data_IF_775760203415
#
_entry.id   IF_775760203415
#
_cell.length_a   1.000
_cell.length_b   1.000
_cell.length_c   1.000
_cell.angle_alpha   90.00
_cell.angle_beta   90.00
_cell.angle_gamma   90.00
#
_symmetry.space_group_name_H-M   'P 1'
#
loop_
_entity.id
_entity.type
_entity.pdbx_description
1 polymer ?
#
# COMPACT_ATOMS: atom_id res chain seq x y z
N UNK A 1 26.65 -2.27 -57.69
CA UNK A 1 28.11 -2.54 -57.19
C UNK A 1 27.47 -3.56 -56.59
N UNK A 2 28.02 -4.85 -56.32
CA UNK A 2 27.88 -6.08 -55.73
C UNK A 2 28.97 -6.50 -55.06
N UNK A 3 29.60 -6.89 -54.30
CA UNK A 3 30.53 -7.80 -53.79
C UNK A 3 30.91 -8.72 -52.22
N UNK A 4 30.04 -9.59 -52.92
CA UNK A 4 30.04 -10.84 -52.21
C UNK A 4 31.48 -11.42 -52.16
N UNK A 5 32.38 -12.40 -51.27
CA UNK A 5 33.42 -12.87 -51.15
C UNK A 5 32.95 -14.11 -50.38
N UNK A 6 32.80 -15.02 -50.62
CA UNK A 6 33.14 -16.78 -50.36
C UNK A 6 34.36 -17.27 -51.25
N UNK A 7 34.91 -17.94 -50.08
CA UNK A 7 35.70 -18.77 -50.73
C UNK A 7 36.10 -20.00 -49.45
N UNK A 8 36.07 -21.08 -49.50
CA UNK A 8 36.30 -22.23 -48.15
C UNK A 8 37.75 -22.65 -48.96
N UNK A 9 37.86 -24.20 -48.65
CA UNK A 9 38.48 -24.60 -47.75
C UNK A 9 39.78 -25.30 -47.99
N UNK A 10 40.98 -25.41 -46.88
CA UNK A 10 42.15 -26.80 -47.53
C UNK A 10 42.04 -26.89 -45.55
N UNK A 11 41.49 -28.47 -45.40
CA UNK A 11 42.49 -29.50 -44.03
C UNK A 11 44.21 -30.45 -44.74
N UNK A 12 45.07 -29.60 -43.42
CA UNK A 12 45.66 -31.19 -43.46
C UNK A 12 46.08 -31.39 -42.48
N UNK A 13 46.43 -32.39 -41.88
CA UNK A 13 46.79 -33.28 -40.53
C UNK A 13 48.46 -32.85 -39.93
N UNK A 14 48.45 -32.83 -39.11
CA UNK A 14 49.80 -33.62 -38.31
C UNK A 14 49.73 -33.46 -36.69
N UNK A 15 50.14 -34.50 -36.10
CA UNK A 15 49.77 -34.72 -34.63
C UNK A 15 51.17 -34.62 -34.22
N UNK A 16 50.93 -33.62 -32.61
CA UNK A 16 51.31 -33.65 -31.25
C UNK A 16 50.80 -34.04 -30.29
N UNK A 17 51.50 -35.23 -29.25
CA UNK A 17 50.79 -35.69 -27.86
C UNK A 17 51.89 -35.25 -26.77
N UNK A 18 50.97 -34.57 -25.83
CA UNK A 18 51.52 -34.30 -24.52
C UNK A 18 50.90 -35.06 -23.61
N UNK A 19 51.07 -35.83 -22.42
CA UNK A 19 50.75 -36.65 -21.95
C UNK A 19 50.03 -35.85 -20.30
N UNK A 20 49.29 -36.55 -19.80
CA UNK A 20 48.26 -36.34 -18.26
C UNK A 20 48.84 -35.35 -17.47
N UNK A 21 48.03 -34.65 -16.86
CA UNK A 21 48.04 -34.67 -15.45
C UNK A 21 46.46 -33.95 -15.11
N UNK A 22 45.73 -34.98 -14.42
CA UNK A 22 44.24 -35.17 -14.00
C UNK A 22 44.52 -34.34 -12.66
N UNK A 23 44.27 -33.11 -12.09
CA UNK A 23 43.49 -32.44 -10.64
C UNK A 23 42.71 -32.88 -11.25
N UNK A 24 41.60 -34.10 -10.14
CA UNK A 24 40.60 -34.11 -10.13
C UNK A 24 39.91 -33.39 -8.91
N UNK A 25 38.93 -32.70 -9.15
CA UNK A 25 38.09 -31.65 -7.60
C UNK A 25 37.04 -32.48 -7.42
N UNK A 26 36.56 -32.88 -6.15
CA UNK A 26 34.98 -33.09 -6.45
C UNK A 26 34.38 -32.46 -6.03
N UNK A 27 33.01 -32.49 -7.19
CA UNK A 27 31.92 -31.46 -7.17
C UNK A 27 30.66 -31.46 -5.07
N UNK A 28 30.47 -30.39 -5.40
CA UNK A 28 29.52 -30.17 -3.84
C UNK A 28 28.08 -31.04 -3.66
N UNK A 29 28.07 -31.83 -3.14
CA UNK A 29 27.16 -32.34 -2.88
C UNK A 29 25.76 -31.43 -2.48
N UNK A 30 24.41 -32.20 -3.40
CA UNK A 30 24.09 -31.05 -2.95
C UNK A 30 23.21 -31.93 -1.70
N UNK A 31 22.66 -31.08 -0.83
CA UNK A 31 22.08 -31.61 0.30
C UNK A 31 20.90 -31.69 0.14
N UNK A 32 19.97 -33.09 0.49
CA UNK A 32 18.88 -33.61 0.11
C UNK A 32 17.57 -33.30 1.22
N UNK A 33 16.69 -33.01 0.39
CA UNK A 33 15.41 -32.63 1.37
C UNK A 33 15.21 -32.93 2.55
N UNK A 34 15.01 -32.29 3.94
CA UNK A 34 14.62 -32.47 4.82
C UNK A 34 12.86 -32.81 4.54
N UNK A 35 12.76 -34.36 5.61
CA UNK A 35 11.11 -34.88 5.57
C UNK A 35 10.26 -34.15 5.74
N UNK A 36 8.98 -33.62 5.43
CA UNK A 36 8.19 -33.17 5.62
C UNK A 36 7.21 -33.16 6.98
N UNK A 37 7.08 -32.33 7.94
CA UNK A 37 6.57 -32.26 9.47
C UNK A 37 4.98 -32.75 8.77
N UNK A 38 4.06 -33.67 9.69
CA UNK A 38 2.88 -33.84 9.65
C UNK A 38 1.43 -33.10 9.76
N UNK A 39 0.50 -33.35 9.32
CA UNK A 39 -0.38 -32.17 9.25
C UNK A 39 -1.06 -31.84 10.20
N UNK A 40 -1.04 -30.19 10.73
CA UNK A 40 -2.42 -30.10 11.80
C UNK A 40 -3.58 -30.47 11.68
N UNK A 41 -4.21 -31.15 12.61
CA UNK A 41 -5.84 -31.05 12.78
C UNK A 41 -6.65 -30.15 12.45
N UNK A 42 -7.69 -30.25 11.46
CA UNK A 42 -8.67 -29.98 10.97
C UNK A 42 -9.36 -28.75 11.68
N UNK A 43 -9.56 -27.26 12.13
CA UNK A 43 -10.31 -26.42 12.58
C UNK A 43 -11.59 -26.48 11.84
N UNK A 44 -13.17 -27.16 12.71
CA UNK A 44 -14.35 -26.80 12.33
C UNK A 44 -14.53 -25.62 12.30
N UNK A 45 -15.53 -25.72 10.94
CA UNK A 45 -15.90 -24.38 10.44
C UNK A 45 -17.43 -24.26 11.48
N UNK A 46 -17.97 -23.48 12.34
CA UNK A 46 -18.91 -23.13 12.75
C UNK A 46 -20.12 -22.51 11.15
N UNK A 47 -21.34 -23.13 11.38
CA UNK A 47 -22.15 -23.06 10.43
C UNK A 47 -23.11 -21.36 10.17
N UNK A 48 -23.39 -21.15 9.14
CA UNK A 48 -24.24 -19.71 8.36
C UNK A 48 -25.07 -19.59 8.78
N UNK A 49 -25.63 -18.39 10.59
CA UNK A 49 -26.76 -18.07 10.34
C UNK A 49 -27.25 -17.71 9.66
N UNK A 50 -28.72 -17.39 9.33
CA UNK A 50 -29.54 -17.27 8.36
C UNK A 50 -29.93 -16.13 8.46
N UNK A 51 -29.84 -15.50 7.12
CA UNK A 51 -30.22 -14.20 6.67
C UNK A 51 -32.09 -14.06 7.00
N UNK A 52 -32.50 -12.83 8.37
CA UNK A 52 -33.92 -12.41 7.45
C UNK A 52 -34.23 -11.25 6.71
N UNK A 53 -34.91 -11.11 6.24
CA UNK A 53 -35.29 -9.88 5.33
C UNK A 53 -35.36 -8.50 6.10
N UNK A 54 -34.83 -7.79 5.36
CA UNK A 54 -35.07 -6.06 5.75
C UNK A 54 -37.12 -6.05 5.43
N UNK A 55 -37.09 -5.19 6.32
CA UNK A 55 -38.48 -4.39 5.59
C UNK A 55 -38.44 -3.03 4.81
N UNK A 56 -39.40 -3.09 3.91
CA UNK A 56 -39.43 -2.17 2.43
C UNK A 56 -39.97 -0.65 2.98
N UNK A 57 -39.57 0.23 2.41
CA UNK A 57 -39.82 1.60 2.06
C UNK A 57 -40.67 2.63 2.60
N UNK A 58 -40.16 3.85 3.91
CA UNK A 58 -41.42 4.69 3.73
C UNK A 58 -40.72 6.44 3.12
N UNK A 59 -41.87 6.75 1.99
CA UNK A 59 -41.21 8.00 1.47
C UNK A 59 -41.13 8.95 2.48
N UNK A 60 -39.92 10.06 2.39
CA UNK A 60 -39.89 11.47 3.08
C UNK A 60 -39.33 12.19 1.98
N UNK A 61 -40.19 13.50 2.09
CA UNK A 61 -40.41 14.48 1.21
C UNK A 61 -39.08 15.48 1.35
N UNK A 62 -38.72 16.21 0.39
CA UNK A 62 -38.15 17.17 0.39
C UNK A 62 -38.60 18.51 1.12
N UNK A 63 -38.14 19.17 2.05
CA UNK A 63 -38.96 20.51 2.00
C UNK A 63 -38.30 21.81 1.28
N UNK A 64 -38.70 22.80 1.01
CA UNK A 64 -38.84 23.49 -0.28
C UNK A 64 -38.48 24.81 0.34
N UNK A 65 -37.42 25.71 -0.43
CA UNK A 65 -36.71 26.67 0.25
C UNK A 65 -37.64 27.90 0.71
N UNK A 66 -37.33 28.67 1.24
CA UNK A 66 -38.09 29.98 2.41
C UNK A 66 -37.29 31.65 2.07
N UNK A 67 -37.39 32.28 2.12
CA UNK A 67 -36.72 33.61 1.13
C UNK A 67 -35.87 34.26 2.21
N UNK A 68 -34.68 34.69 1.51
CA UNK A 68 -33.68 35.85 2.66
C UNK A 68 -34.60 37.50 2.94
N UNK A 69 -34.25 37.76 4.14
CA UNK A 69 -34.27 38.78 4.73
C UNK A 69 -32.98 39.36 4.97
N UNK A 70 -32.60 41.35 4.30
CA UNK A 70 -31.77 41.79 3.76
C UNK A 70 -31.17 42.08 5.23
N UNK A 71 -29.91 42.81 5.59
CA UNK A 71 -29.30 42.94 6.61
C UNK A 71 -29.79 44.20 6.86
N UNK A 72 -30.06 44.39 8.61
CA UNK A 72 -29.67 45.64 9.08
C UNK A 72 -28.27 46.37 9.29
N UNK A 73 -28.36 47.22 9.67
CA UNK A 73 -26.69 48.80 9.53
C UNK A 73 -26.41 48.15 10.82
N UNK A 74 -24.87 48.55 10.57
CA UNK A 74 -23.89 48.49 11.85
C UNK A 74 -24.34 49.82 12.67
N UNK A 75 -23.97 48.91 14.08
CA UNK A 75 -24.07 49.72 15.12
C UNK A 75 -22.90 50.13 15.87
N UNK A 76 -21.89 51.24 15.78
CA UNK A 76 -20.59 51.65 16.07
C UNK A 76 -20.34 51.20 17.24
N UNK A 77 -19.25 51.48 17.50
CA UNK A 77 -18.58 50.30 19.31
C UNK A 77 -18.23 51.66 19.99
N UNK A 78 -18.61 51.70 21.13
CA UNK A 78 -18.32 52.93 22.44
C UNK A 78 -16.96 52.48 22.60
N UNK A 79 -16.05 53.24 23.25
CA UNK A 79 -14.81 53.57 23.32
C UNK A 79 -14.64 52.82 24.52
N UNK A 80 -13.68 52.16 24.88
CA UNK A 80 -13.02 51.23 26.21
C UNK A 80 -12.71 52.34 27.30
N UNK A 81 -12.74 51.83 28.39
CA UNK A 81 -12.36 52.67 29.38
C UNK A 81 -10.50 52.53 29.87
N UNK A 82 -9.87 53.17 29.79
CA UNK A 82 -8.48 53.17 30.81
C UNK A 82 -8.40 53.64 31.66
N UNK A 83 -8.01 52.21 32.65
CA UNK A 83 -7.61 52.23 33.64
C UNK A 83 -7.69 50.80 34.15
N UNK A 84 -7.14 49.22 33.91
CA UNK A 84 -6.74 48.16 34.18
C UNK A 84 -5.40 47.38 34.26
N UNK A 85 -5.39 47.33 35.68
CA UNK A 85 -3.49 47.04 36.21
C UNK A 85 -3.10 46.27 35.57
N UNK A 86 -1.95 45.84 35.14
CA UNK A 86 -1.63 44.71 34.47
C UNK A 86 -1.97 43.23 35.17
N UNK A 87 -2.35 42.32 34.43
CA UNK A 87 -3.00 41.14 34.89
C UNK A 87 -1.50 40.54 35.01
N UNK A 88 -1.07 39.96 35.92
CA UNK A 88 -0.12 38.99 36.29
C UNK A 88 0.14 37.58 35.05
N UNK A 89 1.03 37.62 34.50
CA UNK A 89 1.15 36.59 33.86
C UNK A 89 1.31 35.21 34.31
N UNK A 90 0.10 34.76 33.86
CA UNK A 90 -0.47 33.32 33.75
C UNK A 90 0.34 32.30 33.04
N UNK A 91 0.77 31.32 34.76
CA UNK A 91 2.42 30.44 34.33
C UNK A 91 1.38 29.62 32.93
N UNK A 92 2.33 29.33 31.85
CA UNK A 92 2.10 28.45 30.59
C UNK A 92 0.71 27.68 30.65
N UNK A 93 -0.64 27.62 30.86
CA UNK A 93 -1.18 26.26 30.38
C UNK A 93 -0.51 25.38 29.31
N UNK A 94 -0.64 24.02 29.20
CA UNK A 94 -0.57 23.20 28.96
C UNK A 94 -1.13 23.72 27.70
N UNK A 95 -1.01 23.02 26.78
CA UNK A 95 -1.67 23.10 25.29
C UNK A 95 -2.97 22.28 25.45
N UNK A 96 -4.32 22.83 25.44
CA UNK A 96 -5.55 22.28 25.33
C UNK A 96 -5.73 21.77 24.09
N UNK A 97 -5.40 20.61 23.89
CA UNK A 97 -6.16 20.27 22.66
C UNK A 97 -5.31 18.48 22.25
N UNK A 98 -5.69 18.20 21.23
CA UNK A 98 -4.64 16.78 21.17
C UNK A 98 -3.04 17.13 20.77
N UNK A 99 -2.97 16.09 21.19
CA UNK A 99 -1.17 15.90 21.06
C UNK A 99 -0.39 14.75 20.11
N UNK A 100 0.21 15.68 19.54
CA UNK A 100 1.14 14.83 18.49
C UNK A 100 2.54 14.69 18.71
N UNK A 101 3.17 14.13 19.27
CA UNK A 101 4.69 13.85 19.57
C UNK A 101 5.34 13.39 18.53
N UNK A 102 6.47 13.62 18.30
CA UNK A 102 7.61 13.10 17.23
C UNK A 102 8.65 12.64 18.00
N UNK A 103 8.86 11.06 18.09
CA UNK A 103 9.97 10.65 18.85
C UNK A 103 11.19 10.40 17.84
N UNK A 104 11.82 10.14 18.76
CA UNK A 104 13.46 10.45 18.03
C UNK A 104 13.62 9.28 16.52
N UNK A 105 13.76 10.15 15.44
CA UNK A 105 13.56 9.60 13.95
C UNK A 105 15.01 8.87 13.86
N UNK A 106 14.94 7.33 12.66
CA UNK A 106 16.12 6.41 12.94
C UNK A 106 16.04 5.99 11.31
N UNK A 107 17.06 5.56 10.75
CA UNK A 107 17.62 5.54 9.54
C UNK A 107 16.92 4.09 9.54
N UNK A 108 16.37 3.59 8.12
CA UNK A 108 15.98 2.49 8.03
C UNK A 108 16.68 1.15 8.44
N UNK A 109 15.94 0.52 9.05
CA UNK A 109 17.21 -0.79 9.56
C UNK A 109 17.85 -0.58 11.31
N UNK A 110 17.96 0.91 11.72
CA UNK A 110 18.30 0.71 12.63
C UNK A 110 17.89 1.65 14.18
N UNK A 111 16.26 1.15 13.60
CA UNK A 111 15.54 1.15 15.12
C UNK A 111 16.28 0.56 16.17
N UNK A 112 16.45 0.84 17.58
CA UNK A 112 16.81 0.35 18.14
C UNK A 112 16.05 -0.90 19.39
N UNK A 113 16.32 -1.55 19.94
CA UNK A 113 16.13 -2.57 20.63
C UNK A 113 15.73 -2.12 21.54
N UNK A 114 14.27 -2.86 22.00
CA UNK A 114 13.62 -2.51 23.90
C UNK A 114 14.58 -2.88 24.73
N UNK A 115 14.96 -1.90 25.53
CA UNK A 115 15.79 -2.31 26.91
C UNK A 115 15.36 -3.68 27.67
N UNK A 116 13.81 -3.95 27.46
CA UNK A 116 13.16 -5.14 28.37
C UNK A 116 11.92 -5.27 27.99
N UNK A 117 10.66 -6.01 28.66
CA UNK A 117 9.85 -6.46 28.17
C UNK A 117 8.70 -5.52 28.37
N UNK A 118 9.34 -4.68 29.45
CA UNK A 118 8.13 -3.48 29.46
C UNK A 118 8.28 -2.29 28.48
N UNK A 119 9.03 -2.12 27.73
CA UNK A 119 9.46 -1.11 26.64
C UNK A 119 9.35 -1.75 25.77
N UNK A 120 9.08 -3.21 25.23
CA UNK A 120 8.84 -3.58 24.17
C UNK A 120 7.40 -3.44 24.35
N UNK A 121 6.36 -3.82 25.03
CA UNK A 121 5.05 -3.93 25.61
C UNK A 121 4.31 -2.77 25.30
N UNK A 122 4.88 -1.62 26.07
CA UNK A 122 4.53 -0.37 25.71
C UNK A 122 4.40 0.21 24.61
N UNK A 123 5.52 -0.18 23.63
CA UNK A 123 5.85 -0.12 21.64
C UNK A 123 4.93 -1.06 21.52
N UNK A 124 4.45 -1.86 21.78
CA UNK A 124 3.42 -3.00 21.02
C UNK A 124 2.21 -2.33 21.41
N UNK A 125 1.63 -2.09 22.40
CA UNK A 125 0.13 -1.15 22.84
C UNK A 125 0.30 0.46 21.63
N UNK A 126 0.99 0.82 21.82
CA UNK A 126 1.37 2.24 20.61
C UNK A 126 1.30 1.73 19.56
N UNK A 127 1.83 0.75 18.88
CA UNK A 127 1.99 0.52 17.94
C UNK A 127 0.26 -0.26 17.24
N UNK A 128 -0.47 -0.97 18.75
CA UNK A 128 -1.54 -1.67 18.03
C UNK A 128 -2.47 -0.41 18.43
N UNK A 129 -2.42 0.67 19.04
CA UNK A 129 -3.38 1.88 19.13
C UNK A 129 -5.35 1.58 19.93
N UNK A 130 -5.74 2.64 19.73
CA UNK A 130 -7.37 2.26 19.87
C UNK A 130 -8.58 3.53 19.88
N UNK A 131 -9.32 3.01 19.39
CA UNK A 131 -10.68 3.78 18.96
C UNK A 131 -11.51 4.19 19.69
N UNK A 132 -11.52 3.80 21.55
CA UNK A 132 -12.82 3.41 22.51
C UNK A 132 -13.67 2.23 21.66
N UNK A 133 -14.47 2.61 22.56
CA UNK A 133 -15.80 1.78 22.78
C UNK A 133 -17.19 1.77 22.58
N UNK A 134 -17.82 1.30 21.67
CA UNK A 134 -18.06 0.69 20.45
C UNK A 134 -17.44 2.01 19.32
N UNK A 135 -16.64 1.59 18.79
CA UNK A 135 -16.09 2.66 17.60
C UNK A 135 -17.33 2.87 16.44
N UNK A 136 -17.51 4.59 16.43
CA UNK A 136 -18.33 4.64 15.16
C UNK A 136 -17.99 4.23 14.08
N UNK A 137 -18.56 3.82 12.79
CA UNK A 137 -18.09 2.77 11.42
C UNK A 137 -17.13 4.42 11.02
N UNK A 138 -16.22 4.29 10.82
CA UNK A 138 -15.63 5.34 10.04
C UNK A 138 -16.20 6.01 8.83
N UNK A 139 -16.47 7.27 8.54
CA UNK A 139 -17.11 7.57 7.68
C UNK A 139 -16.52 6.96 5.85
N UNK A 140 -17.76 6.88 4.47
CA UNK A 140 -17.28 6.39 3.63
C UNK A 140 -16.16 6.90 3.09
N UNK A 141 -14.98 6.35 2.61
CA UNK A 141 -14.16 6.87 2.28
C UNK A 141 -14.04 7.67 1.32
N UNK A 142 -12.94 8.80 1.62
CA UNK A 142 -12.51 9.71 0.13
C UNK A 142 -11.67 9.13 -0.91
N UNK A 143 -12.73 8.92 -2.15
CA UNK A 143 -11.94 8.09 -3.08
C UNK A 143 -11.21 6.50 -2.88
N UNK A 144 -11.10 5.76 -4.24
CA UNK A 144 -10.73 4.49 -4.20
C UNK A 144 -9.49 4.34 -3.79
N UNK A 145 -8.49 4.55 -2.87
CA UNK A 145 -7.23 4.13 -2.59
C UNK A 145 -6.78 2.86 -3.06
N UNK A 146 -7.31 1.83 -3.21
CA UNK A 146 -6.88 0.55 -3.94
C UNK A 146 -6.71 0.69 -5.51
N UNK A 147 -6.04 0.12 -6.41
CA UNK A 147 -6.35 0.50 -8.27
C UNK A 147 -7.86 -0.66 -8.17
N UNK A 148 -8.57 -0.28 -9.10
CA UNK A 148 -9.59 -1.25 -9.57
C UNK A 148 -9.37 -1.92 -10.61
N UNK A 149 -9.72 -3.06 -10.00
CA UNK A 149 -9.36 -3.88 -11.08
C UNK A 149 -10.56 -4.72 -11.33
N UNK A 150 -10.67 -4.42 -12.87
CA UNK A 150 -12.03 -5.20 -13.27
C UNK A 150 -11.38 -6.57 -13.93
N UNK A 151 -12.16 -7.51 -13.95
CA UNK A 151 -12.03 -8.63 -14.51
C UNK A 151 -12.72 -9.12 -15.62
N UNK A 152 -13.55 -9.15 -16.58
CA UNK A 152 -15.05 -9.28 -17.75
C UNK A 152 -14.04 -10.71 -18.59
N UNK A 153 -15.30 -11.46 -18.94
CA UNK A 153 -15.43 -12.14 -20.09
C UNK A 153 -15.95 -11.68 -20.92
N UNK A 154 -15.02 -11.38 -22.21
CA UNK A 154 -15.48 -11.43 -23.04
C UNK A 154 -16.64 -11.97 -24.31
N UNK A 155 -15.84 -13.47 -24.61
CA UNK A 155 -16.12 -14.41 -25.31
C UNK A 155 -16.46 -15.38 -24.84
N UNK A 156 -17.11 -16.86 -24.29
CA UNK A 156 -17.00 -18.12 -24.46
C UNK A 156 -17.26 -18.81 -25.79
N UNK A 157 -16.39 -19.43 -26.04
CA UNK A 157 -16.53 -20.73 -27.25
C UNK A 157 -16.54 -21.90 -26.27
N UNK A 158 -17.47 -22.55 -26.46
CA UNK A 158 -17.24 -24.14 -25.90
C UNK A 158 -18.78 -24.07 -24.79
N UNK A 159 -18.63 -25.38 -24.39
CA UNK A 159 -19.47 -25.77 -23.30
C UNK A 159 -20.09 -25.05 -21.93
N UNK A 160 -19.02 -24.09 -21.42
CA UNK A 160 -18.69 -23.01 -20.47
C UNK A 160 -19.98 -22.02 -20.23
N UNK A 161 -20.16 -22.19 -19.51
CA UNK A 161 -21.60 -21.07 -19.47
C UNK A 161 -21.32 -19.58 -19.02
N UNK A 162 -20.84 -18.34 -19.57
CA UNK A 162 -20.32 -17.70 -19.58
C UNK A 162 -20.36 -16.76 -17.73
N UNK A 163 -21.34 -16.61 -17.16
CA UNK A 163 -21.45 -16.05 -16.24
C UNK A 163 -20.74 -16.71 -14.95
N UNK A 164 -20.87 -18.11 -15.25
CA UNK A 164 -20.00 -19.32 -14.46
C UNK A 164 -18.39 -18.94 -14.18
N UNK A 165 -18.05 -18.80 -15.76
CA UNK A 165 -16.96 -18.32 -16.05
C UNK A 165 -16.35 -17.45 -15.77
N UNK A 166 -16.93 -15.96 -15.53
CA UNK A 166 -16.60 -14.74 -15.24
C UNK A 166 -16.53 -15.08 -13.69
N UNK A 167 -17.56 -15.39 -12.72
CA UNK A 167 -17.57 -15.61 -11.51
C UNK A 167 -16.48 -15.94 -11.39
N UNK A 168 -15.90 -16.94 -11.03
CA UNK A 168 -14.28 -17.51 -10.85
C UNK A 168 -13.34 -16.99 -11.72
N UNK A 169 -13.69 -16.32 -12.46
CA UNK A 169 -12.34 -15.27 -13.16
C UNK A 169 -12.20 -14.18 -12.48
N UNK A 170 -13.67 -13.83 -11.92
CA UNK A 170 -12.92 -12.24 -10.96
C UNK A 170 -12.87 -12.61 -9.19
N UNK A 171 -13.40 -13.89 -8.92
CA UNK A 171 -12.71 -14.55 -7.80
C UNK A 171 -10.80 -14.78 -7.73
N UNK A 172 -10.98 -15.16 -8.89
CA UNK A 172 -9.50 -15.91 -8.77
C UNK A 172 -8.57 -15.28 -9.24
N UNK A 173 -8.44 -14.35 -10.31
CA UNK A 173 -7.76 -13.56 -10.69
C UNK A 173 -7.39 -12.34 -10.50
N UNK A 174 -8.40 -11.81 -9.45
CA UNK A 174 -8.30 -10.25 -8.91
C UNK A 174 -7.11 -10.57 -8.15
N UNK A 175 -6.35 -11.12 -7.05
CA UNK A 175 -5.23 -11.39 -6.53
C UNK A 175 -3.97 -11.17 -7.39
N UNK A 176 -3.96 -11.82 -8.56
CA UNK A 176 -3.26 -12.07 -10.02
C UNK A 176 -2.84 -11.14 -10.11
N UNK A 177 -3.94 -10.10 -10.75
CA UNK A 177 -3.58 -8.72 -11.55
C UNK A 177 -2.88 -7.84 -10.29
N UNK A 178 -3.54 -7.80 -9.39
CA UNK A 178 -3.15 -6.72 -8.44
C UNK A 178 -1.71 -7.34 -8.21
N UNK A 179 -1.07 -8.44 -8.16
CA UNK A 179 0.48 -8.87 -7.54
C UNK A 179 1.20 -8.39 -8.83
N UNK A 180 0.56 -8.52 -10.04
CA UNK A 180 1.38 -8.37 -11.69
C UNK A 180 1.51 -6.53 -11.50
N UNK A 181 0.49 -6.10 -11.59
CA UNK A 181 -0.05 -4.54 -11.10
C UNK A 181 1.44 -3.68 -10.59
N UNK A 182 0.85 -3.99 -8.91
CA UNK A 182 1.83 -3.45 -7.79
C UNK A 182 3.36 -3.27 -8.05
N UNK A 183 4.06 -3.93 -8.73
CA UNK A 183 5.24 -4.18 -8.98
C UNK A 183 5.85 -2.91 -9.93
N UNK A 184 5.02 -2.43 -10.89
CA UNK A 184 4.93 -1.67 -11.95
C UNK A 184 4.38 -0.56 -11.77
N UNK A 185 2.94 -0.56 -10.67
CA UNK A 185 2.60 0.70 -10.32
C UNK A 185 3.33 1.84 -9.71
N UNK A 186 4.14 0.93 -8.28
CA UNK A 186 5.12 1.72 -7.67
C UNK A 186 6.02 2.55 -8.40
N UNK A 187 6.87 1.93 -9.87
CA UNK A 187 7.55 2.99 -10.61
C UNK A 187 7.05 3.65 -11.31
N UNK A 188 5.30 3.65 -11.77
CA UNK A 188 4.68 4.51 -13.09
C UNK A 188 3.78 4.42 -12.16
N UNK A 189 3.25 5.26 -11.00
CA UNK A 189 1.71 5.44 -10.20
C UNK A 189 0.66 5.80 -11.54
N UNK A 190 1.14 6.49 -12.93
CA UNK A 190 -0.15 6.98 -13.88
C UNK A 190 -0.72 5.12 -14.41
N UNK A 191 0.31 4.20 -14.57
CA UNK A 191 0.17 3.23 -15.09
C UNK A 191 -1.43 2.58 -15.22
N UNK A 192 -2.03 2.94 -16.22
CA UNK A 192 -3.58 2.17 -16.34
C UNK A 192 -3.61 1.52 -17.81
N UNK A 193 -4.58 0.55 -17.58
CA UNK A 193 -4.63 0.38 -19.00
C UNK A 193 -5.94 -1.33 -18.97
N UNK A 194 -5.94 -1.79 -20.19
CA UNK A 194 -6.18 -3.05 -20.17
C UNK A 194 -5.79 -3.90 -21.27
N UNK A 195 -5.76 -5.31 -20.59
CA UNK A 195 -5.24 -6.92 -21.35
C UNK A 195 -6.08 -7.47 -21.74
N UNK A 196 -6.30 -7.94 -23.18
CA UNK A 196 -6.94 -9.03 -23.10
C UNK A 196 -6.48 -10.43 -23.47
N UNK A 197 -6.64 -11.32 -22.64
CA UNK A 197 -5.66 -12.53 -22.85
C UNK A 197 -6.60 -13.52 -23.38
N UNK A 198 -6.42 -14.33 -24.28
CA UNK A 198 -7.06 -15.86 -24.48
C UNK A 198 -6.80 -16.82 -24.07
N UNK A 199 -7.69 -17.91 -23.49
CA UNK A 199 -7.54 -18.80 -22.41
C UNK A 199 -7.82 -19.73 -23.70
N UNK A 200 -6.78 -20.75 -23.75
CA UNK A 200 -7.45 -22.66 -24.23
C UNK A 200 -7.73 -23.25 -22.82
N UNK A 201 -8.87 -23.67 -22.63
CA UNK A 201 -9.31 -25.31 -21.52
C UNK A 201 -9.45 -25.90 -21.87
N UNK A 202 -9.38 -27.12 -21.44
CA UNK A 202 -9.38 -28.46 -21.44
C UNK A 202 -10.71 -28.95 -21.04
N UNK A 203 -11.11 -30.14 -21.35
CA UNK A 203 -12.17 -30.87 -20.60
C UNK A 203 -12.14 -30.89 -18.96
N UNK A 204 -11.05 -31.10 -18.84
CA UNK A 204 -11.06 -30.78 -17.47
C UNK A 204 -11.43 -29.63 -16.00
N UNK A 205 -11.47 -28.72 -17.20
CA UNK A 205 -11.66 -27.06 -16.83
C UNK A 205 -10.19 -26.53 -16.22
N UNK A 206 -9.13 -26.83 -16.65
CA UNK A 206 -7.90 -26.43 -16.56
C UNK A 206 -7.52 -25.63 -17.71
N UNK A 207 -6.83 -24.62 -17.39
CA UNK A 207 -6.51 -23.66 -18.48
C UNK A 207 -4.91 -24.48 -19.02
N UNK A 208 -4.95 -24.44 -20.50
CA UNK A 208 -3.65 -24.94 -21.21
C UNK A 208 -2.72 -24.20 -21.49
N UNK A 209 -3.39 -23.49 -22.26
CA UNK A 209 -2.41 -22.16 -22.54
C UNK A 209 -3.33 -20.76 -22.30
N UNK A 210 -2.46 -19.90 -22.09
CA UNK A 210 -3.03 -18.22 -21.91
C UNK A 210 -2.50 -17.40 -23.10
N UNK A 211 -2.71 -16.49 -23.93
CA UNK A 211 -2.05 -15.26 -24.60
C UNK A 211 -2.79 -14.08 -24.32
N UNK A 212 -1.91 -13.29 -24.15
CA UNK A 212 -2.01 -12.09 -24.00
C UNK A 212 -2.57 -11.63 -25.77
N UNK A 213 -3.41 -10.86 -26.05
CA UNK A 213 -3.84 -11.23 -27.49
C UNK A 213 -3.79 -9.02 -28.01
N UNK A 214 -3.78 -8.42 -26.87
CA UNK A 214 -3.75 -6.97 -27.45
C UNK A 214 -3.98 -6.36 -25.66
N UNK A 215 -2.38 -5.45 -26.14
CA UNK A 215 -2.41 -4.40 -24.48
C UNK A 215 -2.76 -3.08 -24.68
N UNK A 216 -3.48 -2.19 -23.79
CA UNK A 216 -3.31 -1.24 -24.01
C UNK A 216 -2.43 -0.64 -22.67
N UNK A 217 -1.42 -1.59 -22.02
CA UNK A 217 -0.77 -0.82 -20.64
C UNK A 217 0.76 -0.25 -21.33
N UNK A 218 1.27 0.44 -20.60
CA UNK A 218 2.75 0.90 -21.59
C UNK A 218 3.65 0.15 -20.76
N UNK A 219 3.24 -1.34 -20.03
CA UNK A 219 4.03 -2.27 -19.60
C UNK A 219 3.78 -3.51 -19.97
N UNK A 220 4.43 -3.54 -20.91
CA UNK A 220 4.65 -5.10 -21.60
C UNK A 220 4.86 -6.50 -20.69
N UNK A 221 5.82 -6.19 -19.90
CA UNK A 221 6.33 -7.17 -18.44
C UNK A 221 4.93 -6.89 -17.83
N UNK A 222 4.01 -6.66 -17.02
CA UNK A 222 2.90 -6.54 -16.72
C UNK A 222 1.77 -7.76 -17.59
N UNK A 223 1.51 -7.07 -18.91
CA UNK A 223 0.83 -7.64 -19.59
C UNK A 223 1.54 -9.51 -20.09
N UNK A 224 2.58 -9.68 -19.84
CA UNK A 224 3.50 -11.27 -19.97
C UNK A 224 2.50 -11.73 -18.46
N UNK A 225 2.77 -10.87 -17.55
CA UNK A 225 3.03 -11.64 -16.45
C UNK A 225 0.96 -11.88 -16.17
N UNK A 226 0.03 -10.92 -16.59
CA UNK A 226 -1.33 -11.49 -16.60
C UNK A 226 -1.63 -12.52 -17.15
N UNK A 227 -0.72 -13.09 -18.43
CA UNK A 227 -1.74 -14.44 -19.40
C UNK A 227 -0.89 -15.16 -18.34
N UNK A 228 0.36 -15.23 -17.86
CA UNK A 228 1.13 -16.12 -17.45
C UNK A 228 0.12 -16.67 -16.00
N UNK A 229 -0.11 -15.71 -14.69
CA UNK A 229 -1.17 -16.05 -14.01
C UNK A 229 -2.70 -16.65 -14.15
N UNK A 230 -3.03 -15.87 -15.79
CA UNK A 230 -4.16 -16.34 -16.03
C UNK A 230 -4.03 -17.93 -16.12
N UNK A 231 -3.23 -18.58 -16.03
CA UNK A 231 -3.07 -20.32 -16.38
C UNK A 231 -3.47 -21.01 -14.89
N UNK A 232 -3.49 -19.75 -13.92
CA UNK A 232 -3.66 -20.56 -12.60
C UNK A 232 -5.67 -20.92 -12.57
N UNK A 233 -5.97 -20.36 -13.54
CA UNK A 233 -7.87 -20.16 -13.67
C UNK A 233 -8.29 -21.68 -13.58
N UNK A 234 -9.19 -22.10 -12.55
CA UNK A 234 -9.56 -23.35 -12.47
C UNK A 234 -10.89 -23.57 -13.00
N UNK A 235 -11.51 -23.97 -13.93
CA UNK A 235 -12.98 -23.41 -14.60
C UNK A 235 -13.53 -25.38 -14.15
N UNK A 236 -14.73 -25.54 -14.37
CA UNK A 236 -15.90 -26.43 -14.28
C UNK A 236 -15.14 -27.26 -15.07
N UNK A 237 -15.20 -28.79 -14.89
CA UNK A 237 -15.66 -29.94 -15.98
C UNK A 237 -16.68 -29.84 -16.81
N UNK A 238 -16.58 -29.91 -18.30
CA UNK A 238 -17.23 -29.59 -19.50
C UNK A 238 -17.23 -30.96 -20.56
N UNK A 239 -17.99 -31.09 -21.34
CA UNK A 239 -18.31 -32.17 -22.13
C UNK A 239 -16.90 -32.32 -23.37
N UNK A 240 -16.50 -30.89 -23.59
CA UNK A 240 -15.61 -30.49 -24.61
C UNK A 240 -14.58 -29.26 -24.30
N UNK A 241 -13.40 -29.33 -24.57
CA UNK A 241 -12.95 -27.88 -24.77
C UNK A 241 -13.24 -26.94 -24.71
N UNK A 242 -12.78 -25.88 -24.54
CA UNK A 242 -13.08 -23.96 -24.03
C UNK A 242 -12.02 -23.34 -24.58
N UNK A 243 -12.75 -22.23 -25.69
CA UNK A 243 -11.66 -21.01 -25.70
C UNK A 243 -12.13 -19.96 -25.15
N UNK A 244 -11.68 -19.52 -24.18
CA UNK A 244 -12.85 -17.75 -23.07
C UNK A 244 -11.59 -17.08 -23.46
N UNK A 245 -12.25 -15.77 -23.81
CA UNK A 245 -11.46 -14.47 -24.00
C UNK A 245 -11.97 -13.60 -22.87
N UNK A 246 -10.55 -13.07 -22.04
CA UNK A 246 -10.86 -12.34 -20.97
C UNK A 246 -10.04 -10.90 -21.10
N UNK A 247 -10.69 -9.97 -20.68
CA UNK A 247 -10.25 -8.42 -20.13
C UNK A 247 -10.07 -8.22 -18.91
N UNK A 248 -8.90 -8.26 -18.81
CA UNK A 248 -8.18 -7.32 -17.37
C UNK A 248 -7.63 -5.96 -17.31
N UNK A 249 -8.63 -4.94 -16.96
CA UNK A 249 -8.22 -3.46 -16.69
C UNK A 249 -7.96 -3.11 -15.32
N UNK A 250 -6.98 -2.65 -15.46
CA UNK A 250 -6.47 -1.48 -14.23
C UNK A 250 -6.36 -0.21 -13.77
N UNK A 251 -6.97 0.72 -13.20
CA UNK A 251 -6.65 2.19 -12.97
C UNK A 251 -6.31 2.10 -11.98
N UNK A 252 -5.28 3.02 -11.66
CA UNK A 252 -4.80 3.32 -10.53
C UNK A 252 -5.51 4.13 -9.54
N UNK A 253 -5.41 3.45 -8.52
CA UNK A 253 -5.75 4.47 -7.30
C UNK A 253 -5.41 5.90 -6.74
N UNK A 254 -5.87 6.21 -5.95
CA UNK A 254 -5.63 7.67 -5.75
C UNK A 254 -4.33 7.76 -4.33
N UNK A 255 -3.99 6.80 -3.98
CA UNK A 255 -2.45 5.90 -3.27
C UNK A 255 -1.54 5.81 -3.47
N UNK A 256 -0.41 6.17 -3.99
CA UNK A 256 0.89 5.07 -3.96
C UNK A 256 1.39 3.97 -3.82
N UNK A 257 1.23 3.23 -3.98
CA UNK A 257 1.43 1.46 -3.99
C UNK A 257 3.23 1.68 -3.41
N UNK A 258 2.54 0.71 -1.90
CA UNK A 258 3.71 0.35 -1.57
C UNK A 258 5.14 -0.41 -2.14
N UNK A 259 6.00 0.12 -1.68
CA UNK A 259 7.15 -0.76 -2.47
C UNK A 259 7.95 -2.40 -1.96
N UNK A 260 7.62 -3.36 -2.24
CA UNK A 260 7.69 -4.93 -1.67
C UNK A 260 8.66 -4.74 -0.73
N UNK A 261 9.07 -5.11 0.70
CA UNK A 261 9.75 -4.94 1.33
C UNK A 261 11.13 -5.47 1.01
N UNK A 262 11.31 -6.68 -0.24
CA UNK A 262 12.42 -6.90 -0.40
C UNK A 262 13.21 -5.98 -1.14
N UNK A 263 12.92 -4.97 -1.39
CA UNK A 263 13.58 -3.96 -2.71
C UNK A 263 14.17 -2.90 -1.65
N UNK A 264 13.52 -2.70 -0.77
CA UNK A 264 13.32 -1.40 0.67
C UNK A 264 15.23 -1.72 0.73
N UNK A 265 16.07 -0.43 0.94
CA UNK A 265 17.65 -0.50 1.45
C UNK A 265 17.33 1.19 1.99
N UNK A 266 18.25 0.97 2.86
CA UNK A 266 18.15 2.37 3.44
C UNK A 266 18.62 3.50 3.07
N UNK A 267 19.72 3.70 2.03
CA UNK A 267 20.49 4.68 0.72
C UNK A 267 21.72 4.63 1.63
N UNK A 268 22.48 5.23 0.90
CA UNK A 268 24.20 5.79 1.16
C UNK A 268 24.07 6.75 2.23
N UNK A 269 22.67 8.20 1.97
CA UNK A 269 22.68 9.22 1.74
C UNK A 269 22.73 8.96 3.87
N UNK A 270 22.88 10.36 4.93
CA UNK A 270 23.14 10.30 5.85
C UNK A 270 22.50 11.72 6.93
N UNK A 271 21.82 11.82 7.59
CA UNK A 271 21.15 13.00 7.89
C UNK A 271 20.96 13.02 9.49
N UNK A 272 21.24 13.87 10.19
CA UNK A 272 21.07 13.74 11.93
C UNK A 272 19.24 13.94 12.29
N UNK A 273 18.98 13.14 13.23
CA UNK A 273 17.25 12.81 13.73
C UNK A 273 16.96 14.05 14.24
N UNK A 274 17.92 15.02 14.68
CA UNK A 274 17.47 16.50 15.43
C UNK A 274 16.82 17.20 14.03
N UNK A 275 17.95 17.18 12.79
CA UNK A 275 17.58 18.01 11.87
C UNK A 275 16.01 17.30 10.91
N UNK A 276 15.79 15.97 10.86
CA UNK A 276 14.97 15.19 10.35
C UNK A 276 13.73 15.61 10.95
N UNK A 277 13.81 15.60 12.40
CA UNK A 277 12.68 15.95 13.69
C UNK A 277 12.28 17.36 13.75
N UNK A 278 13.00 18.15 13.51
CA UNK A 278 13.04 19.98 13.27
C UNK A 278 11.98 19.76 11.66
N UNK A 279 12.77 19.51 10.61
CA UNK A 279 11.82 19.54 9.36
C UNK A 279 10.40 18.53 9.60
N UNK A 280 10.44 17.61 10.45
CA UNK A 280 8.54 17.10 10.40
C UNK A 280 8.34 18.14 11.29
N UNK A 281 8.56 18.56 12.20
CA UNK A 281 7.65 19.66 13.51
C UNK A 281 7.04 20.24 12.58
N UNK A 282 7.02 21.24 11.20
CA UNK A 282 7.07 22.26 10.37
C UNK A 282 5.62 21.44 10.04
N UNK A 283 5.38 20.14 9.83
CA UNK A 283 4.31 19.64 9.60
C UNK A 283 3.34 18.90 10.99
N UNK A 284 3.50 19.49 11.88
CA UNK A 284 2.89 19.31 13.06
C UNK A 284 1.52 20.05 13.28
N UNK A 285 0.91 21.25 12.60
CA UNK A 285 -0.36 21.91 12.56
C UNK A 285 -0.58 21.04 11.48
N UNK A 286 -0.41 20.80 10.59
CA UNK A 286 -0.91 19.89 9.43
C UNK A 286 -1.63 18.39 9.95
N UNK A 287 -0.72 17.38 10.45
CA UNK A 287 -0.87 16.69 11.34
C UNK A 287 -1.78 16.46 12.08
N UNK A 288 -1.99 17.44 12.99
CA UNK A 288 -2.63 17.94 13.93
C UNK A 288 -4.27 18.15 13.81
N UNK A 289 -4.47 18.97 12.32
CA UNK A 289 -5.64 18.69 12.20
C UNK A 289 -6.17 17.95 11.12
N UNK A 290 -5.40 17.06 10.63
CA UNK A 290 -5.76 15.68 10.37
C UNK A 290 -6.36 14.65 11.88
N UNK A 291 -5.51 14.72 12.88
CA UNK A 291 -6.09 14.01 13.87
C UNK A 291 -7.22 14.52 14.64
N UNK A 292 -7.58 15.98 14.54
CA UNK A 292 -8.78 16.73 14.92
C UNK A 292 -10.03 16.48 14.03
N UNK A 293 -9.86 16.06 13.04
CA UNK A 293 -11.01 15.18 12.31
C UNK A 293 -11.07 14.12 12.40
N UNK A 294 -10.55 12.96 12.89
CA UNK A 294 -10.39 11.82 12.90
C UNK A 294 -11.94 11.79 14.73
N UNK A 295 -10.62 12.25 15.72
CA UNK A 295 -11.78 12.43 16.63
C UNK A 295 -12.75 12.90 17.12
N UNK A 296 -13.49 13.61 16.08
CA UNK A 296 -14.48 13.81 15.81
C UNK A 296 -15.87 12.45 15.28
N UNK A 297 -15.23 11.84 15.08
CA UNK A 297 -15.84 10.23 14.52
C UNK A 297 -15.07 9.14 16.01
N UNK A 298 -13.93 9.41 16.31
CA UNK A 298 -13.38 8.70 17.20
C UNK A 298 -12.68 9.36 18.87
N UNK A 299 -13.62 9.45 19.36
CA UNK A 299 -12.80 10.73 20.47
C UNK A 299 -11.83 9.82 21.43
N UNK A 300 -11.50 8.86 21.63
CA UNK A 300 -10.55 7.77 21.95
C UNK A 300 -10.06 7.75 21.05
N UNK A 301 -9.28 8.13 20.12
CA UNK A 301 -8.59 7.53 19.06
C UNK A 301 -7.14 7.91 19.37
N UNK A 302 -6.15 6.98 19.78
CA UNK A 302 -5.02 7.06 19.89
C UNK A 302 -3.83 5.92 19.37
N UNK A 303 -2.55 6.04 19.25
CA UNK A 303 -1.54 5.14 18.34
C UNK A 303 -0.52 5.65 18.01
N UNK A 304 0.66 4.92 17.47
CA UNK A 304 1.65 5.22 16.99
C UNK A 304 1.56 5.24 15.47
N UNK A 305 2.18 5.67 14.50
CA UNK A 305 2.15 6.23 13.03
C UNK A 305 3.57 5.91 13.15
N UNK A 306 4.31 5.31 12.70
CA UNK A 306 5.55 4.86 12.29
C UNK A 306 5.68 5.78 10.66
N UNK A 307 5.89 6.43 10.15
CA UNK A 307 5.89 6.92 8.77
C UNK A 307 7.77 6.87 8.07
N UNK A 308 8.05 5.81 6.95
CA UNK A 308 8.83 5.60 6.43
C UNK A 308 8.79 6.76 5.83
N UNK A 309 10.28 7.37 5.19
CA UNK A 309 10.07 8.14 4.15
C UNK A 309 11.35 7.69 3.05
N UNK A 310 10.85 8.12 1.42
CA UNK A 310 12.53 8.25 0.89
C UNK A 310 12.97 9.63 0.96
N UNK A 311 13.77 10.01 0.74
CA UNK A 311 14.21 11.21 0.93
C UNK A 311 15.20 11.25 -0.66
N UNK A 312 15.06 12.23 -1.65
CA UNK A 312 16.45 12.42 -2.75
C UNK A 312 17.40 12.95 -2.11
N UNK A 313 18.62 13.21 -3.06
CA UNK A 313 19.58 13.44 -2.60
C UNK A 313 19.58 14.92 -2.50
N UNK A 314 18.40 15.79 -3.15
CA UNK A 314 17.96 17.43 -2.59
C UNK A 314 17.38 17.89 -1.84
N UNK A 315 16.76 16.66 -0.83
CA UNK A 315 16.04 16.92 -0.10
C UNK A 315 14.20 16.80 0.19
N UNK A 316 14.09 16.36 -0.92
CA UNK A 316 13.07 16.34 -1.87
C UNK A 316 12.33 15.03 -1.45
N UNK A 317 11.11 14.91 -0.66
CA UNK A 317 10.05 13.43 -0.42
C UNK A 317 9.43 12.67 -1.66
N UNK A 318 9.64 11.63 -2.38
CA UNK A 318 9.11 10.85 -3.49
C UNK A 318 8.00 9.47 -2.74
N UNK A 319 8.76 9.41 -1.35
CA UNK A 319 7.98 8.21 -1.11
C UNK A 319 7.60 8.50 0.47
N UNK A 320 6.22 8.08 1.05
CA UNK A 320 5.99 8.41 2.14
C UNK A 320 5.27 7.33 2.61
N UNK A 321 5.40 6.20 3.34
CA UNK A 321 4.30 4.88 4.05
C UNK A 321 4.23 4.73 5.42
N UNK A 322 3.58 4.07 5.40
CA UNK A 322 3.28 3.48 7.14
C UNK A 322 3.95 2.04 7.33
N UNK A 323 5.12 2.37 8.37
CA UNK A 323 5.82 0.85 8.55
C UNK A 323 5.68 0.63 10.10
N UNK A 324 6.07 -0.81 10.99
CA UNK A 324 6.22 -1.37 12.01
C UNK A 324 5.01 -0.92 12.77
N UNK A 325 3.69 0.09 12.60
CA UNK A 325 2.73 0.15 12.88
C UNK A 325 1.59 -0.16 12.26
N UNK A 326 0.27 -0.42 12.72
CA UNK A 326 -1.33 -0.16 11.92
C UNK A 326 -1.63 0.83 12.71
N UNK A 327 -1.67 1.94 12.72
CA UNK A 327 -2.33 3.05 12.82
C UNK A 327 -4.02 2.49 12.93
N UNK A 328 -4.89 3.22 14.18
CA UNK A 328 -6.37 2.45 13.75
C UNK A 328 -7.51 3.04 13.10
N UNK A 329 -6.62 4.25 12.54
CA UNK A 329 -7.52 5.50 11.60
C UNK A 329 -7.08 5.34 9.90
N UNK A 330 -7.68 4.04 9.24
CA UNK A 330 -6.93 4.00 8.13
C UNK A 330 -7.37 6.19 6.95
N UNK A 331 -8.48 6.72 7.80
CA UNK A 331 -8.76 8.06 6.49
C UNK A 331 -7.48 8.85 7.27
N UNK A 332 -7.12 9.06 8.67
CA UNK A 332 -6.07 9.91 9.49
C UNK A 332 -4.57 9.34 8.59
N UNK A 333 -4.66 8.10 8.84
CA UNK A 333 -3.23 7.83 8.21
C UNK A 333 -2.85 8.22 6.98
N UNK A 334 -3.93 8.62 5.48
CA UNK A 334 -4.01 8.63 4.60
C UNK A 334 -3.89 10.41 4.43
N UNK A 335 -4.46 11.13 5.58
CA UNK A 335 -4.24 12.48 5.16
C UNK A 335 -2.91 12.81 6.10
N UNK A 336 -2.44 12.05 7.12
CA UNK A 336 -1.05 12.42 7.03
C UNK A 336 -0.07 11.76 6.09
N UNK A 337 -0.20 10.68 5.57
CA UNK A 337 0.81 10.52 4.63
C UNK A 337 0.75 11.33 3.76
N UNK A 338 -0.16 11.90 2.63
CA UNK A 338 -0.42 12.71 2.13
C UNK A 338 0.34 14.15 2.46
N UNK A 339 -0.15 14.91 3.25
CA UNK A 339 0.47 15.84 3.72
C UNK A 339 2.35 15.66 4.03
N UNK A 340 3.09 14.36 4.44
CA UNK A 340 4.08 13.85 4.72
C UNK A 340 4.91 13.85 3.46
N UNK A 341 4.24 13.63 2.37
CA UNK A 341 4.58 13.71 0.88
C UNK A 341 5.08 14.92 0.55
N UNK A 342 4.27 16.20 1.11
CA UNK A 342 4.55 17.21 0.73
C UNK A 342 6.01 18.27 1.48
N UNK A 343 6.82 17.45 2.35
CA UNK A 343 7.87 18.00 3.27
C UNK A 343 8.48 18.05 2.31
N UNK A 344 9.97 18.86 2.52
CA UNK A 344 11.18 18.78 1.71
C UNK A 344 12.08 18.73 3.55
N UNK A 345 13.19 17.90 3.70
CA UNK A 345 14.04 17.99 4.18
C UNK A 345 14.98 18.47 3.63
N UNK A 346 16.42 19.04 4.60
CA UNK A 346 17.74 19.39 4.24
C UNK A 346 17.96 18.25 3.46
N UNK A 347 19.15 18.37 2.88
CA UNK A 347 19.41 17.55 1.76
C UNK A 347 20.84 16.37 2.37
N UNK A 348 20.05 14.98 2.27
CA UNK A 348 21.03 13.88 3.33
C UNK A 348 22.73 14.06 2.41
N UNK A 349 23.53 13.87 2.94
CA UNK A 349 25.27 13.90 2.82
C UNK A 349 25.18 12.42 2.54
N UNK A 350 25.85 12.01 0.59
CA UNK A 350 26.19 10.97 0.72
C UNK A 350 25.13 10.05 0.01
N UNK A 351 24.06 10.68 -0.59
CA UNK A 351 23.02 10.26 -1.69
C UNK A 351 21.46 10.28 -0.91
N UNK A 352 20.64 9.34 -1.56
CA UNK A 352 19.33 9.08 -1.24
C UNK A 352 19.33 8.25 0.11
N UNK A 353 18.13 8.80 0.81
CA UNK A 353 18.12 7.90 2.28
C UNK A 353 16.52 7.69 2.84
N UNK A 354 16.50 6.82 3.31
CA UNK A 354 15.08 6.21 3.89
C UNK A 354 15.38 6.33 5.49
N UNK A 355 14.47 6.89 5.94
CA UNK A 355 14.65 7.19 7.75
C UNK A 355 13.11 6.79 7.75
N UNK A 356 12.62 6.41 9.42
CA UNK A 356 11.56 6.58 9.63
C UNK A 356 11.72 7.70 10.88
N UNK A 357 10.28 8.14 10.98
CA UNK A 357 9.36 9.31 11.77
C UNK A 357 8.30 8.54 12.62
N UNK A 358 8.28 8.37 13.70
CA UNK A 358 7.39 7.69 14.46
C UNK A 358 6.66 9.12 15.05
N UNK A 359 5.48 8.90 15.52
CA UNK A 359 4.35 9.95 15.68
C UNK A 359 3.71 9.20 16.57
N UNK A 360 3.56 9.60 17.65
CA UNK A 360 2.55 9.15 18.96
C UNK A 360 1.00 10.68 18.51
N UNK A 361 0.32 9.86 18.50
CA UNK A 361 -1.08 10.39 18.78
C UNK A 361 -1.81 10.37 19.88
N UNK A 362 -2.70 10.94 20.56
CA UNK A 362 -3.19 11.11 21.51
C UNK A 362 -4.33 12.16 22.00
N UNK A 363 -5.51 12.11 22.48
CA UNK A 363 -6.42 12.64 22.55
C UNK A 363 -6.76 14.01 23.58
N UNK A 364 -5.33 13.97 24.39
CA UNK A 364 -5.19 14.36 25.97
C UNK A 364 -4.21 13.86 26.12
N UNK A 365 -3.63 15.72 26.34
CA UNK A 365 -2.05 16.29 26.90
C UNK A 365 -2.38 15.03 28.37
N UNK A 366 -2.96 14.79 28.72
CA UNK A 366 -2.88 14.08 30.56
C UNK A 366 -2.63 12.36 30.23
N UNK A 367 -2.81 12.10 29.19
CA UNK A 367 -3.07 9.98 28.85
C UNK A 367 -1.21 10.22 28.95
N UNK A 368 -1.04 10.55 29.57
CA UNK A 368 0.87 9.40 29.56
C UNK A 368 0.99 9.46 30.91
N UNK A 369 0.34 9.15 32.24
CA UNK A 369 1.38 9.02 33.39
C UNK A 369 0.99 7.39 33.36
N UNK A 370 2.05 7.07 34.21
CA UNK A 370 2.00 5.73 34.18
C UNK A 370 1.17 5.07 35.49
#
# INVERSE_FOLDING_TARGET
>A
MKRSSSFAPRAFLAAAAVALSACVAPAPECPAPLASAPPAPAAVQPAPAALQPAPAGADAQAPGAAPREPPAPLASAPPAPADAPPAAAGEGGAPRGPVVEIDRPYKLGRLAAPRGQAEAAERDRWNAGGRGDPPAPPPPAEGHPLPRIIVDVVKVKGPLKAREVERLARRHLWIHVYSCYRLRAYKDPSLHGKTTVRLTVSRTGKVTAARATASTLSAPDVASCLAQRAKSLSLPRARAGSAVVVTMQVYPGDEPVEPPPSVLAPGPGELEPDAIAAAAAEALPAWRACYEAALASAPALWGRLAIRFHVTERGAVDEAFEVESRFPDERMTRCVLRRARALTFPAPEGGDLRFVVPLRFSPDAHGLEP
#
